data_IF_073864216037
#
_entry.id   IF_073864216037
#
_cell.length_a   1.000
_cell.length_b   1.000
_cell.length_c   1.000
_cell.angle_alpha   90.00
_cell.angle_beta   90.00
_cell.angle_gamma   90.00
#
_symmetry.space_group_name_H-M   'P 1'
#
loop_
_entity.id
_entity.type
_entity.pdbx_description
1 polymer ?
#
# COMPACT_ATOMS: atom_id res chain seq x y z
N UNK A 1 -9.96 -43.64 74.14
CA UNK A 1 -10.04 -42.48 72.92
C UNK A 1 -8.36 -42.55 72.71
N UNK A 2 -7.96 -43.00 71.84
CA UNK A 2 -6.69 -42.38 71.36
C UNK A 2 -6.46 -42.10 70.37
N UNK A 3 -5.85 -41.39 69.60
CA UNK A 3 -5.51 -40.60 68.26
C UNK A 3 -4.52 -41.16 67.85
N UNK A 4 -4.35 -41.61 66.75
CA UNK A 4 -2.62 -42.32 66.31
C UNK A 4 -2.13 -40.99 65.58
N UNK A 5 -0.68 -40.98 65.35
CA UNK A 5 0.02 -40.64 65.08
C UNK A 5 0.34 -40.89 63.46
N UNK A 6 1.19 -39.79 62.90
CA UNK A 6 0.43 -39.37 61.44
C UNK A 6 2.16 -40.55 61.02
N UNK A 7 2.73 -41.14 60.14
CA UNK A 7 3.36 -41.52 59.68
C UNK A 7 4.30 -40.19 58.33
N UNK A 8 5.67 -40.51 59.03
CA UNK A 8 6.57 -40.02 57.36
C UNK A 8 6.34 -40.58 55.81
N UNK A 9 6.06 -39.98 54.63
CA UNK A 9 6.18 -39.62 53.54
C UNK A 9 7.01 -39.59 52.89
N UNK A 10 8.05 -40.45 52.93
CA UNK A 10 9.82 -40.53 51.51
C UNK A 10 8.74 -39.95 50.46
N UNK A 11 10.00 -39.39 50.38
CA UNK A 11 10.12 -38.24 48.72
C UNK A 11 10.82 -38.86 47.69
N UNK A 12 10.23 -39.44 46.72
CA UNK A 12 10.86 -40.35 45.56
C UNK A 12 11.52 -39.35 44.61
N UNK A 13 12.78 -39.63 43.52
CA UNK A 13 12.73 -38.58 42.72
C UNK A 13 11.80 -38.43 41.54
N UNK A 14 11.72 -37.35 40.39
CA UNK A 14 11.42 -37.30 39.67
C UNK A 14 11.76 -37.36 38.31
N UNK A 15 11.54 -37.93 37.42
CA UNK A 15 12.59 -38.20 36.26
C UNK A 15 12.31 -36.64 35.39
N UNK A 16 13.49 -36.38 34.86
CA UNK A 16 14.22 -35.20 34.17
C UNK A 16 13.47 -35.63 32.52
N UNK A 17 12.44 -35.18 32.14
CA UNK A 17 11.94 -35.67 31.06
C UNK A 17 12.53 -34.04 29.85
N UNK A 18 13.36 -33.96 29.34
CA UNK A 18 14.24 -33.06 28.53
C UNK A 18 13.31 -32.91 27.32
N UNK A 19 12.46 -31.89 27.40
CA UNK A 19 11.01 -31.74 26.21
C UNK A 19 12.30 -31.37 24.78
N UNK A 20 12.46 -31.65 24.35
CA UNK A 20 12.96 -31.46 22.62
C UNK A 20 12.02 -30.34 22.01
N UNK A 21 12.02 -29.17 22.32
CA UNK A 21 11.54 -28.27 21.95
C UNK A 21 11.80 -28.11 19.97
N UNK A 22 10.82 -28.75 19.95
CA UNK A 22 10.98 -28.58 18.06
C UNK A 22 10.39 -27.85 17.82
N UNK A 23 11.17 -26.70 17.17
CA UNK A 23 10.90 -25.56 16.66
C UNK A 23 9.74 -25.17 15.73
N UNK A 24 8.86 -25.67 15.73
CA UNK A 24 7.46 -26.03 14.41
C UNK A 24 8.18 -24.05 14.00
N UNK A 25 8.66 -23.90 12.77
CA UNK A 25 8.52 -22.86 12.31
C UNK A 25 7.34 -23.14 11.91
N UNK A 26 6.42 -22.33 12.34
CA UNK A 26 5.08 -22.11 11.56
C UNK A 26 5.08 -21.61 10.19
N UNK A 27 5.15 -22.77 9.61
CA UNK A 27 4.28 -22.72 8.15
C UNK A 27 3.11 -21.77 8.09
N UNK A 28 3.43 -20.83 7.49
CA UNK A 28 1.98 -19.52 7.47
C UNK A 28 1.72 -20.22 6.68
N UNK A 29 0.20 -19.89 6.69
CA UNK A 29 -0.71 -20.67 5.63
C UNK A 29 0.09 -19.95 4.63
N UNK A 30 -0.38 -20.26 3.42
CA UNK A 30 0.68 -20.19 2.27
C UNK A 30 -1.10 -20.00 1.49
N UNK A 31 -1.28 -17.93 1.79
CA UNK A 31 -2.81 -17.14 0.83
C UNK A 31 -2.40 -18.42 -0.15
N UNK A 32 -3.69 -18.43 -0.99
CA UNK A 32 -4.24 -18.51 -2.08
C UNK A 32 -3.46 -17.94 -3.41
N UNK A 33 -3.09 -18.48 -4.61
CA UNK A 33 -2.31 -17.39 -5.65
C UNK A 33 -3.60 -15.99 -5.88
N UNK A 34 -3.19 -14.75 -5.95
CA UNK A 34 -4.33 -13.91 -6.41
C UNK A 34 -3.93 -13.31 -7.30
N UNK A 35 -5.00 -12.72 -7.89
CA UNK A 35 -4.76 -11.86 -9.66
C UNK A 35 -4.47 -10.24 -8.81
N UNK A 36 -3.64 -9.63 -9.17
CA UNK A 36 -3.81 -8.25 -8.49
C UNK A 36 -3.70 -7.10 -9.81
N UNK A 37 -4.80 -6.71 -10.13
CA UNK A 37 -4.70 -5.05 -11.39
C UNK A 37 -3.83 -4.15 -10.28
N UNK A 38 -3.15 -4.14 -11.43
CA UNK A 38 -1.92 -2.43 -10.15
C UNK A 38 -1.83 -1.45 -11.44
N UNK A 39 -3.03 0.35 -11.09
CA UNK A 39 -2.40 1.14 -11.94
C UNK A 39 -1.20 1.85 -11.41
N UNK A 40 -0.31 2.31 -12.05
CA UNK A 40 0.87 3.48 -11.86
C UNK A 40 2.15 2.43 -11.52
N UNK A 41 2.17 1.36 -11.77
CA UNK A 41 2.86 0.26 -11.59
C UNK A 41 4.22 0.10 -11.94
N UNK A 42 4.84 0.93 -13.12
CA UNK A 42 5.84 1.61 -13.50
C UNK A 42 6.70 3.07 -12.33
N UNK A 43 6.02 3.05 -11.24
CA UNK A 43 6.60 4.27 -11.08
C UNK A 43 7.30 3.79 -9.52
N UNK A 44 7.73 4.65 -8.36
CA UNK A 44 8.84 4.37 -7.28
C UNK A 44 8.03 2.61 -6.79
N UNK A 45 6.62 3.32 -6.02
CA UNK A 45 6.07 2.58 -5.11
C UNK A 45 5.59 0.99 -5.94
N UNK A 46 5.18 1.44 -7.14
CA UNK A 46 4.45 0.22 -8.07
C UNK A 46 5.74 -1.05 -8.29
N UNK A 47 6.88 -0.22 -8.62
CA UNK A 47 7.42 -1.35 -8.94
C UNK A 47 7.93 -2.25 -8.02
N UNK A 48 8.19 -2.19 -6.43
CA UNK A 48 8.97 -2.74 -5.35
C UNK A 48 7.60 -3.54 -5.09
N UNK A 49 5.86 -2.90 -5.09
CA UNK A 49 4.97 -4.07 -5.23
C UNK A 49 5.09 -4.83 -6.06
N UNK A 50 4.89 -4.71 -7.74
CA UNK A 50 4.91 -5.77 -8.65
C UNK A 50 5.95 -7.18 -7.70
N UNK A 51 7.11 -6.85 -7.87
CA UNK A 51 8.47 -7.65 -7.42
C UNK A 51 7.98 -8.11 -6.12
N UNK A 52 7.51 -7.58 -5.26
CA UNK A 52 6.71 -8.26 -3.59
C UNK A 52 5.30 -9.27 -4.22
N UNK A 53 5.00 -8.96 -4.85
CA UNK A 53 3.67 -10.14 -5.64
C UNK A 53 4.22 -11.14 -6.16
N UNK A 54 4.79 -10.79 -7.02
CA UNK A 54 5.20 -11.61 -7.74
C UNK A 54 6.16 -13.02 -7.17
N UNK A 55 7.11 -12.50 -6.32
CA UNK A 55 7.76 -13.58 -5.39
C UNK A 55 7.19 -13.87 -4.31
N UNK A 56 5.50 -13.71 -3.78
CA UNK A 56 5.01 -14.42 -3.21
C UNK A 56 3.71 -15.34 -4.22
N UNK A 57 4.10 -15.62 -5.42
CA UNK A 57 3.42 -16.31 -6.36
C UNK A 57 2.14 -15.44 -6.34
N UNK A 58 2.15 -14.54 -6.45
CA UNK A 58 0.52 -13.86 -6.81
C UNK A 58 0.90 -13.22 -8.75
N UNK A 59 -0.41 -13.25 -9.20
CA UNK A 59 -0.25 -13.08 -10.78
C UNK A 59 -0.36 -11.35 -10.86
N UNK A 60 0.08 -10.88 -11.46
CA UNK A 60 -0.44 -9.44 -11.89
C UNK A 60 -0.64 -8.82 -13.05
N UNK A 61 -1.84 -7.96 -13.11
CA UNK A 61 -2.09 -7.22 -14.20
C UNK A 61 -1.53 -5.59 -14.20
N UNK A 62 -0.60 -5.10 -15.28
CA UNK A 62 -0.29 -3.51 -14.86
C UNK A 62 -1.18 -2.83 -15.84
N UNK A 63 -2.04 -2.10 -15.45
CA UNK A 63 -2.89 -1.38 -15.94
C UNK A 63 -2.10 -0.12 -16.40
N UNK A 64 -1.72 0.08 -17.37
CA UNK A 64 -1.21 1.00 -18.47
C UNK A 64 -1.30 1.99 -19.41
N UNK A 65 -0.79 3.29 -19.14
CA UNK A 65 -0.86 4.51 -20.39
C UNK A 65 -0.13 3.86 -21.96
N UNK A 66 1.23 3.27 -21.57
CA UNK A 66 2.21 3.09 -22.16
C UNK A 66 2.62 1.66 -22.21
N UNK A 67 2.04 0.49 -23.05
CA UNK A 67 3.16 -0.84 -23.00
C UNK A 67 4.63 -0.69 -23.28
N UNK A 68 4.86 0.25 -24.30
CA UNK A 68 6.25 -0.10 -24.42
C UNK A 68 6.82 0.36 -22.91
N UNK A 69 6.47 1.55 -22.49
CA UNK A 69 6.70 2.04 -21.23
C UNK A 69 6.66 0.86 -20.17
N UNK A 70 6.38 -0.55 -20.00
CA UNK A 70 5.75 -1.01 -18.75
C UNK A 70 6.14 -2.08 -19.30
N UNK A 71 6.74 -2.68 -20.85
CA UNK A 71 7.54 -3.73 -21.14
C UNK A 71 9.03 -2.95 -20.80
N UNK A 72 9.56 -2.36 -21.27
CA UNK A 72 10.61 -1.90 -20.66
C UNK A 72 11.23 -1.70 -19.25
N UNK A 73 10.57 -1.46 -18.40
CA UNK A 73 10.35 -1.51 -16.84
C UNK A 73 10.07 -3.08 -16.44
N UNK A 74 9.14 -4.15 -16.90
CA UNK A 74 8.86 -5.15 -16.95
C UNK A 74 9.32 -6.00 -17.96
N UNK A 75 10.29 -6.66 -18.39
CA UNK A 75 10.60 -7.53 -19.11
C UNK A 75 10.12 -8.80 -19.06
N UNK A 76 9.08 -9.68 -20.02
CA UNK A 76 8.53 -10.28 -19.94
C UNK A 76 9.19 -12.15 -20.01
N UNK A 77 10.61 -12.11 -20.30
CA UNK A 77 11.48 -12.51 -19.75
C UNK A 77 12.17 -12.70 -18.09
N UNK A 78 12.16 -12.14 -17.43
CA UNK A 78 12.11 -11.64 -16.20
C UNK A 78 10.74 -11.57 -15.28
N UNK A 79 9.89 -11.76 -15.51
CA UNK A 79 8.66 -11.45 -15.16
C UNK A 79 7.41 -12.49 -15.61
N UNK A 80 7.92 -13.59 -15.11
CA UNK A 80 6.77 -15.09 -15.52
C UNK A 80 5.60 -14.17 -14.54
N UNK A 81 4.44 -14.56 -15.57
CA UNK A 81 2.88 -13.95 -14.54
C UNK A 81 2.37 -12.87 -14.54
N UNK A 82 3.17 -12.10 -14.85
CA UNK A 82 3.06 -10.47 -15.27
C UNK A 82 2.21 -10.51 -16.80
N UNK A 83 0.85 -9.33 -16.59
CA UNK A 83 -0.10 -8.94 -17.52
C UNK A 83 0.34 -7.88 -17.70
N UNK A 84 0.67 -6.91 -18.96
CA UNK A 84 0.43 -5.47 -19.28
C UNK A 84 -0.86 -5.30 -20.17
N UNK A 85 -2.04 -4.70 -19.51
CA UNK A 85 -3.09 -4.14 -20.05
C UNK A 85 -2.96 -2.41 -21.11
N UNK A 86 -3.24 -2.35 -22.04
CA UNK A 86 -3.74 -1.24 -22.56
C UNK A 86 -4.70 -0.54 -22.04
N UNK A 87 -5.40 0.73 -22.26
CA UNK A 87 -6.60 0.84 -21.82
C UNK A 87 -7.83 0.56 -22.45
N UNK A 88 -7.52 -0.05 -22.98
CA UNK A 88 -8.69 -0.84 -24.05
C UNK A 88 -9.05 -2.17 -23.37
N UNK A 89 -8.08 -3.02 -22.77
CA UNK A 89 -8.03 -4.14 -22.10
C UNK A 89 -8.01 -4.02 -20.41
N UNK A 90 -8.24 -2.63 -20.00
CA UNK A 90 -8.46 -2.61 -18.34
C UNK A 90 -9.22 -3.42 -17.76
N UNK A 91 -10.66 -3.29 -18.73
CA UNK A 91 -12.30 -3.75 -17.60
C UNK A 91 -11.81 -5.65 -17.42
N UNK A 92 -11.27 -6.22 -18.70
CA UNK A 92 -11.05 -7.38 -18.31
C UNK A 92 -9.81 -7.83 -17.24
N UNK A 93 -8.89 -6.89 -17.30
CA UNK A 93 -8.04 -7.23 -16.39
C UNK A 93 -8.49 -7.00 -14.87
N UNK A 94 -9.90 -6.21 -14.70
CA UNK A 94 -10.13 -5.85 -13.78
C UNK A 94 -11.24 -6.41 -13.03
N UNK A 95 -12.37 -7.24 -13.89
CA UNK A 95 -12.92 -8.21 -14.16
C UNK A 95 -12.41 -9.20 -13.55
N UNK A 96 -10.79 -9.80 -13.93
CA UNK A 96 -10.59 -11.02 -13.30
C UNK A 96 -9.41 -11.13 -12.39
N UNK A 97 -9.90 -9.87 -11.59
CA UNK A 97 -8.45 -9.54 -10.35
C UNK A 97 -9.53 -9.79 -9.24
N UNK A 98 -8.56 -10.54 -8.14
CA UNK A 98 -9.03 -10.02 -6.76
C UNK A 98 -8.67 -8.71 -6.06
N UNK A 99 -7.98 -8.34 -6.36
CA UNK A 99 -7.94 -6.85 -5.99
C UNK A 99 -7.36 -5.56 -6.96
N UNK A 100 -7.73 -4.44 -6.72
CA UNK A 100 -7.04 -3.74 -7.61
C UNK A 100 -6.37 -2.60 -6.59
N UNK A 101 -5.57 -1.94 -7.19
CA UNK A 101 -4.23 -1.37 -6.21
C UNK A 101 -3.88 0.03 -7.58
N UNK A 102 -4.92 1.14 -7.23
CA UNK A 102 -4.44 2.18 -7.96
C UNK A 102 -3.40 3.36 -7.46
N UNK A 103 -1.98 2.96 -8.02
CA UNK A 103 -1.12 3.96 -7.42
C UNK A 103 -0.81 4.82 -8.51
N UNK A 104 -1.39 5.20 -9.81
CA UNK A 104 -1.51 6.03 -10.57
C UNK A 104 -1.55 7.49 -10.57
N UNK A 105 -0.74 8.39 -10.78
CA UNK A 105 -0.80 10.20 -10.52
C UNK A 105 0.13 10.76 -11.13
N UNK A 106 0.35 11.73 -11.76
CA UNK A 106 1.28 12.29 -12.21
C UNK A 106 2.41 13.08 -10.61
N UNK A 107 3.33 13.20 -11.00
CA UNK A 107 4.68 13.62 -9.83
C UNK A 107 4.15 15.09 -9.77
N UNK A 108 4.40 15.57 -8.70
CA UNK A 108 4.05 17.01 -7.99
C UNK A 108 5.05 17.79 -8.33
N UNK A 109 6.50 17.22 -8.51
CA UNK A 109 7.46 17.87 -8.38
C UNK A 109 8.08 18.34 -9.47
N UNK A 110 6.96 19.11 -9.83
CA UNK A 110 7.32 19.85 -11.28
C UNK A 110 6.91 21.31 -10.96
N UNK A 111 7.22 22.48 -11.74
CA UNK A 111 6.90 24.03 -12.02
C UNK A 111 5.70 24.06 -11.84
N UNK A 112 4.94 24.54 -10.90
CA UNK A 112 3.17 24.79 -10.56
C UNK A 112 2.35 25.87 -11.81
N UNK A 113 2.15 25.79 -12.67
CA UNK A 113 1.47 26.59 -13.20
C UNK A 113 -0.48 26.26 -13.11
N UNK A 114 -1.54 27.01 -13.27
CA UNK A 114 -2.43 26.60 -13.35
C UNK A 114 -2.77 25.81 -14.08
N UNK A 115 -2.30 25.71 -15.37
CA UNK A 115 -2.39 24.15 -16.14
C UNK A 115 -1.93 23.24 -15.61
N UNK A 116 -0.82 22.98 -14.90
CA UNK A 116 0.02 21.93 -14.62
C UNK A 116 -0.89 21.26 -13.46
N UNK A 117 -1.92 22.45 -12.23
CA UNK A 117 -2.25 22.08 -11.37
C UNK A 117 -3.55 21.77 -11.77
N UNK A 118 -4.23 22.12 -13.03
CA UNK A 118 -5.33 21.24 -13.34
C UNK A 118 -5.27 20.00 -14.07
N UNK A 119 -3.86 19.34 -14.57
CA UNK A 119 -3.69 18.49 -14.50
C UNK A 119 -2.93 17.46 -13.93
N UNK A 120 -2.39 17.86 -12.55
CA UNK A 120 -2.28 17.53 -11.37
C UNK A 120 -3.59 16.75 -11.35
N UNK A 121 -4.59 17.26 -10.57
CA UNK A 121 -5.53 17.12 -9.96
C UNK A 121 -6.52 16.18 -11.24
N UNK A 122 -6.61 16.16 -12.95
CA UNK A 122 -6.81 15.22 -13.51
C UNK A 122 -6.17 14.03 -13.72
N UNK A 123 -4.99 14.03 -13.44
CA UNK A 123 -4.27 12.98 -13.74
C UNK A 123 -4.96 11.61 -12.09
N UNK A 124 -5.02 11.98 -11.66
CA UNK A 124 -6.05 11.20 -10.24
C UNK A 124 -7.30 11.22 -10.28
N UNK A 125 -7.67 12.36 -10.93
CA UNK A 125 -9.47 11.81 -11.15
C UNK A 125 -9.73 10.83 -12.08
N UNK A 126 -9.11 11.04 -13.24
CA UNK A 126 -9.61 10.25 -14.42
C UNK A 126 -8.96 9.06 -14.48
N UNK A 127 -7.95 8.31 -13.84
CA UNK A 127 -7.51 6.81 -13.74
C UNK A 127 -8.51 6.54 -12.47
N UNK A 128 -9.04 6.77 -11.40
CA UNK A 128 -9.91 6.48 -10.55
C UNK A 128 -11.06 6.23 -10.97
N UNK A 129 -11.28 7.44 -11.85
CA UNK A 129 -13.20 6.80 -11.81
C UNK A 129 -13.43 5.90 -13.04
N UNK A 130 -11.86 6.05 -13.73
CA UNK A 130 -11.46 4.31 -14.87
C UNK A 130 -11.83 3.72 -13.99
N UNK A 131 -10.99 3.32 -13.27
CA UNK A 131 -11.23 2.08 -12.46
C UNK A 131 -12.50 1.60 -11.56
N UNK A 132 -12.90 2.48 -10.85
CA UNK A 132 -14.56 3.05 -10.38
C UNK A 132 -15.26 2.12 -10.84
N UNK A 133 -15.76 2.79 -12.54
CA UNK A 133 -16.67 2.52 -13.54
C UNK A 133 -15.95 1.12 -13.95
N UNK A 134 -15.23 0.79 -14.21
CA UNK A 134 -14.83 -0.87 -14.86
C UNK A 134 -14.99 -2.09 -13.05
N UNK A 135 -14.79 -1.69 -12.02
CA UNK A 135 -14.98 -2.23 -11.04
C UNK A 135 -16.88 -2.55 -10.93
N UNK A 136 -17.21 -1.32 -10.73
CA UNK A 136 -18.95 -1.43 -10.90
C UNK A 136 -19.70 -1.76 -12.27
N UNK A 137 -18.68 -1.97 -13.17
CA UNK A 137 -19.07 -2.35 -14.37
C UNK A 137 -19.35 -3.94 -13.92
N UNK A 138 -18.02 -4.38 -13.21
CA UNK A 138 -18.03 -6.44 -13.08
C UNK A 138 -19.62 -6.79 -12.97
N UNK A 139 -20.13 -7.13 -14.02
CA UNK A 139 -21.71 -7.40 -13.69
C UNK A 139 -22.03 -8.49 -12.24
N UNK A 140 -20.96 -9.90 -11.86
CA UNK A 140 -21.45 -10.77 -10.94
C UNK A 140 -19.94 -10.88 -10.51
N UNK A 141 -20.62 -11.36 -8.98
CA UNK A 141 -19.94 -11.07 -7.82
C UNK A 141 -18.14 -11.74 -8.12
N UNK A 142 -18.37 -13.27 -8.43
CA UNK A 142 -17.64 -13.96 -8.89
C UNK A 142 -16.28 -13.04 -10.12
N UNK A 143 -16.40 -12.10 -10.50
CA UNK A 143 -15.53 -11.45 -11.50
C UNK A 143 -15.40 -9.89 -10.96
N UNK A 144 -15.41 -9.52 -9.70
CA UNK A 144 -15.58 -8.16 -9.20
C UNK A 144 -14.53 -8.67 -8.39
N UNK A 145 -13.72 -7.17 -8.19
CA UNK A 145 -12.43 -7.87 -7.06
C UNK A 145 -12.89 -7.45 -5.53
N UNK A 146 -12.59 -8.22 -4.87
CA UNK A 146 -12.80 -8.22 -3.51
C UNK A 146 -12.58 -6.66 -2.50
N UNK A 147 -11.36 -6.35 -2.97
CA UNK A 147 -11.05 -4.99 -2.08
C UNK A 147 -10.19 -3.93 -3.93
N UNK A 148 -10.63 -2.89 -3.34
CA UNK A 148 -9.96 -1.67 -4.20
C UNK A 148 -9.24 -0.75 -3.25
N UNK A 149 -7.92 -0.74 -3.17
CA UNK A 149 -6.65 0.22 -2.47
C UNK A 149 -6.58 1.04 -3.36
N UNK A 150 -6.81 2.40 -3.00
CA UNK A 150 -6.70 3.50 -3.61
C UNK A 150 -5.52 4.28 -2.86
N UNK A 151 -4.36 4.73 -3.44
CA UNK A 151 -3.24 5.56 -2.79
C UNK A 151 -3.61 6.94 -3.35
N UNK A 152 -3.99 8.18 -1.98
CA UNK A 152 -4.05 9.14 -1.88
C UNK A 152 -2.35 9.98 -0.91
N UNK A 153 -2.62 10.67 -0.80
CA UNK A 153 -1.69 11.48 -0.10
C UNK A 153 -1.72 12.38 1.53
N UNK A 154 -1.04 12.43 2.37
CA UNK A 154 -0.82 13.46 3.46
C UNK A 154 -1.15 14.75 3.76
N UNK A 155 -1.19 15.45 2.05
CA UNK A 155 -1.56 16.75 1.86
C UNK A 155 -3.30 16.77 2.02
N UNK A 156 -3.78 15.74 2.23
CA UNK A 156 -5.03 15.66 2.56
C UNK A 156 -5.22 16.87 3.74
N UNK A 157 -4.83 16.40 4.68
CA UNK A 157 -4.58 17.54 6.14
C UNK A 157 -3.98 18.63 5.97
N UNK A 158 -3.44 19.28 4.79
CA UNK A 158 -2.86 20.56 4.78
C UNK A 158 -1.35 20.31 5.28
N UNK A 159 -1.20 21.33 5.89
CA UNK A 159 0.36 22.20 6.22
C UNK A 159 0.24 22.40 7.81
N UNK A 160 0.86 21.96 8.67
CA UNK A 160 0.57 22.46 10.41
C UNK A 160 2.33 22.31 11.03
N UNK A 161 2.58 23.11 11.47
CA UNK A 161 3.95 23.02 12.25
C UNK A 161 3.38 22.62 14.18
N UNK A 162 1.78 22.39 14.64
CA UNK A 162 2.18 22.80 15.75
C UNK A 162 0.79 21.37 15.88
N UNK A 163 0.02 20.95 14.78
CA UNK A 163 -1.17 20.07 14.77
C UNK A 163 -0.51 19.07 14.35
N UNK A 164 -0.86 17.57 15.39
CA UNK A 164 -0.79 15.99 14.45
C UNK A 164 -1.94 15.59 13.99
N UNK A 165 -2.45 15.07 13.28
CA UNK A 165 -3.24 14.50 12.01
C UNK A 165 -2.73 13.19 12.51
N UNK A 166 -4.51 12.78 12.58
CA UNK A 166 -4.43 11.19 12.29
C UNK A 166 -5.65 11.02 10.99
N UNK A 167 -6.43 9.46 10.67
CA UNK A 167 -7.14 9.40 9.95
C UNK A 167 -8.77 9.96 9.88
N UNK A 168 -8.69 10.44 11.07
CA UNK A 168 -9.87 11.28 11.90
C UNK A 168 -10.04 12.57 11.65
N UNK A 169 -9.12 12.96 11.42
CA UNK A 169 -9.10 14.35 11.16
C UNK A 169 -9.00 15.09 9.55
N UNK A 170 -9.80 16.14 10.02
CA UNK A 170 -10.31 17.32 9.12
C UNK A 170 -9.57 17.45 7.87
N UNK A 171 -10.08 17.31 6.39
CA UNK A 171 -9.19 17.64 5.58
C UNK A 171 -8.76 19.25 5.61
N UNK A 172 -7.71 19.47 4.99
CA UNK A 172 -6.73 21.23 4.96
C UNK A 172 -7.76 21.78 4.41
N UNK A 173 -7.42 23.33 3.57
CA UNK A 173 -7.94 24.17 3.21
C UNK A 173 -6.96 24.62 1.90
N UNK A 174 -5.98 23.97 1.61
CA UNK A 174 -4.88 24.46 1.10
C UNK A 174 -5.58 23.55 -0.61
N UNK A 175 -4.59 23.95 -1.95
CA UNK A 175 -5.04 22.93 -3.07
C UNK A 175 -4.54 21.66 -2.95
N UNK A 176 -3.79 20.96 -2.02
CA UNK A 176 -3.06 19.87 -2.30
C UNK A 176 -4.66 18.84 -1.62
N UNK A 177 -4.79 19.32 -0.52
CA UNK A 177 -6.02 19.06 0.34
C UNK A 177 -7.13 18.87 -0.84
N UNK A 178 -7.57 20.01 -1.26
CA UNK A 178 -9.04 19.82 -2.68
C UNK A 178 -8.27 18.72 -3.16
N UNK A 179 -7.47 18.91 -4.13
CA UNK A 179 -7.08 17.50 -4.89
C UNK A 179 -6.97 15.61 -4.60
N UNK A 180 -6.69 16.22 -2.86
CA UNK A 180 -7.09 14.45 -2.40
C UNK A 180 -8.38 14.13 -1.86
N UNK A 181 -8.87 15.45 -1.62
CA UNK A 181 -10.45 15.39 -1.32
C UNK A 181 -11.46 14.85 -2.54
N UNK A 182 -11.08 15.33 -3.85
CA UNK A 182 -11.67 14.96 -4.77
C UNK A 182 -11.50 13.80 -5.24
N UNK A 183 -10.04 13.29 -4.96
CA UNK A 183 -9.55 11.96 -5.55
C UNK A 183 -10.40 10.91 -4.36
N UNK A 184 -10.37 11.04 -3.22
CA UNK A 184 -10.60 10.22 -2.56
C UNK A 184 -12.37 10.09 -2.67
N UNK A 185 -13.03 10.73 -2.72
CA UNK A 185 -14.43 11.25 -3.25
C UNK A 185 -14.92 10.44 -4.67
N UNK A 186 -14.16 10.51 -5.32
CA UNK A 186 -13.82 9.81 -6.50
C UNK A 186 -13.96 8.08 -6.33
N UNK A 187 -12.90 8.06 -5.39
CA UNK A 187 -12.34 5.95 -5.28
C UNK A 187 -14.00 6.05 -4.17
N UNK A 188 -14.59 6.69 -3.35
CA UNK A 188 -15.47 6.09 -2.63
C UNK A 188 -16.95 6.07 -3.55
N UNK A 189 -17.10 6.18 -4.59
CA UNK A 189 -17.96 6.00 -5.63
C UNK A 189 -18.07 4.06 -6.03
N UNK A 190 -16.73 3.62 -5.83
CA UNK A 190 -16.91 1.82 -5.99
C UNK A 190 -18.46 1.68 -5.15
N UNK A 191 -18.90 0.39 -5.34
CA UNK A 191 -19.57 -0.35 -4.77
C UNK A 191 -19.51 -0.82 -3.58
N UNK A 192 -19.00 0.00 -2.25
CA UNK A 192 -19.28 -0.79 -1.04
C UNK A 192 -19.64 -1.77 -0.66
N UNK A 193 -20.65 -2.40 -0.42
CA UNK A 193 -21.19 -3.33 -0.54
C UNK A 193 -20.61 -4.53 -1.44
N UNK A 194 -20.26 -4.54 -2.34
CA UNK A 194 -19.54 -6.10 -2.27
C UNK A 194 -17.60 -5.31 -2.19
N UNK A 195 -17.39 -4.64 -2.36
CA UNK A 195 -16.04 -4.30 -2.89
C UNK A 195 -15.37 -3.16 -1.48
N UNK A 196 -14.53 -4.09 -0.70
CA UNK A 196 -13.73 -3.30 0.45
C UNK A 196 -12.99 -2.33 -0.31
N UNK A 197 -13.39 -0.77 -0.35
CA UNK A 197 -12.36 0.24 -0.32
C UNK A 197 -11.59 0.35 0.93
N UNK A 198 -10.37 0.85 0.18
CA UNK A 198 -9.21 0.91 1.11
C UNK A 198 -8.04 2.45 0.78
N UNK A 199 -8.09 3.52 1.05
CA UNK A 199 -7.53 4.50 1.20
C UNK A 199 -6.02 4.90 1.57
N UNK A 200 -5.34 5.00 0.89
CA UNK A 200 -3.57 4.84 1.92
C UNK A 200 -3.23 6.05 1.62
N UNK A 201 -3.76 7.48 2.67
CA UNK A 201 -2.59 8.93 2.40
C UNK A 201 -0.92 8.49 2.48
N UNK A 202 -0.70 8.35 1.59
CA UNK A 202 0.93 7.89 1.43
C UNK A 202 1.33 9.53 2.35
N UNK A 203 2.45 9.08 2.82
CA UNK A 203 3.12 10.37 3.16
C UNK A 203 4.81 10.10 2.07
N UNK A 204 5.58 11.26 2.65
CA UNK A 204 7.19 11.28 2.20
C UNK A 204 7.60 10.02 1.90
N UNK A 205 7.66 9.36 0.63
CA UNK A 205 8.61 8.13 0.46
C UNK A 205 9.85 8.24 0.27
N UNK A 206 10.97 7.63 0.79
CA UNK A 206 12.39 7.98 0.76
C UNK A 206 13.19 6.90 0.19
N UNK A 207 13.87 6.48 -0.44
CA UNK A 207 14.59 5.81 -1.20
C UNK A 207 15.66 5.52 -1.87
N UNK A 208 16.64 4.97 -1.21
CA UNK A 208 17.91 5.29 -2.58
C UNK A 208 17.72 5.41 -4.09
N UNK A 209 17.05 4.44 -4.43
CA UNK A 209 16.81 4.86 -6.15
C UNK A 209 15.88 5.27 -6.33
N UNK A 210 15.33 6.15 -6.20
CA UNK A 210 13.90 6.87 -6.37
C UNK A 210 13.22 7.36 -5.17
N UNK A 211 11.91 8.52 -5.36
CA UNK A 211 11.04 9.07 -4.46
C UNK A 211 11.95 10.30 -4.02
N UNK A 212 11.55 11.11 -3.04
CA UNK A 212 12.19 12.13 -2.21
C UNK A 212 13.62 12.10 -2.33
N UNK A 213 14.18 11.01 -1.82
CA UNK A 213 15.38 10.82 -1.35
C UNK A 213 16.27 11.02 -2.41
N UNK A 214 16.05 10.44 -3.63
CA UNK A 214 16.91 10.34 -4.97
C UNK A 214 17.04 11.61 -5.15
N UNK A 215 15.93 12.73 -5.26
CA UNK A 215 15.99 14.08 -5.67
C UNK A 215 17.60 14.68 -4.66
N UNK A 216 17.03 14.78 -3.28
CA UNK A 216 18.03 15.29 -2.19
C UNK A 216 19.66 14.87 -2.37
N UNK A 217 20.03 13.96 -2.38
CA UNK A 217 20.65 12.95 -2.53
C UNK A 217 21.87 14.19 -3.54
N UNK A 218 21.79 14.30 -4.93
CA UNK A 218 22.73 15.13 -5.66
C UNK A 218 23.45 16.43 -5.13
N UNK A 219 22.08 16.97 -4.65
CA UNK A 219 22.67 18.61 -3.91
C UNK A 219 23.18 18.24 -2.51
N UNK A 220 23.45 17.08 -1.49
CA UNK A 220 23.82 17.06 -0.42
C UNK A 220 25.17 16.48 -1.06
N UNK A 221 25.46 15.27 -1.96
CA UNK A 221 27.09 15.49 -2.51
C UNK A 221 28.05 16.88 -2.93
N UNK A 222 26.82 17.51 -3.39
CA UNK A 222 27.29 19.03 -3.97
C UNK A 222 28.04 19.49 -2.47
N UNK A 223 27.19 19.19 -0.95
CA UNK A 223 27.59 20.21 -0.10
C UNK A 223 27.26 21.24 0.06
N UNK A 224 25.53 21.31 -1.01
CA UNK A 224 24.84 21.85 -1.16
C UNK A 224 23.65 21.95 -0.26
N UNK A 225 24.01 21.27 0.67
CA UNK A 225 23.08 20.67 1.63
C UNK A 225 22.42 21.80 2.69
N UNK A 226 21.15 22.01 2.93
CA UNK A 226 20.54 22.78 4.42
C UNK A 226 19.66 22.49 4.94
N UNK A 227 18.83 23.42 5.75
CA UNK A 227 17.95 23.43 6.00
C UNK A 227 16.51 24.22 5.09
N UNK A 228 15.84 23.86 4.62
CA UNK A 228 14.70 24.40 3.69
C UNK A 228 14.19 25.47 4.54
N UNK A 229 13.63 26.62 4.30
CA UNK A 229 13.34 27.79 4.80
C UNK A 229 13.96 28.10 6.43
N UNK A 230 12.77 27.62 7.19
CA UNK A 230 12.98 27.54 8.58
C UNK A 230 13.25 26.56 9.01
N UNK A 231 12.83 25.19 8.85
CA UNK A 231 13.58 23.90 8.91
C UNK A 231 12.85 23.44 10.17
N UNK A 232 11.66 24.38 10.74
CA UNK A 232 10.57 24.04 11.54
C UNK A 232 9.75 22.76 10.92
N UNK A 233 9.42 22.68 9.99
CA UNK A 233 8.44 22.05 9.17
C UNK A 233 8.42 20.78 9.28
N UNK A 234 7.22 19.82 9.65
CA UNK A 234 7.32 18.70 9.33
C UNK A 234 7.01 18.07 8.39
N UNK A 235 8.28 16.97 8.48
CA UNK A 235 7.91 15.73 7.35
C UNK A 235 7.53 14.50 7.65
N UNK A 236 6.36 14.19 7.36
CA UNK A 236 6.05 13.00 7.57
C UNK A 236 6.67 11.83 6.54
N UNK A 237 7.51 11.37 7.02
CA UNK A 237 8.29 10.74 6.37
C UNK A 237 7.27 8.86 6.02
N UNK A 238 7.14 8.64 4.93
CA UNK A 238 6.30 7.05 4.87
C UNK A 238 7.55 6.25 4.95
N UNK A 239 8.25 5.30 5.72
CA UNK A 239 8.78 4.28 5.76
C UNK A 239 8.49 3.04 4.95
N UNK A 240 8.30 2.98 3.10
CA UNK A 240 7.26 2.14 2.79
C UNK A 240 8.67 0.65 2.07
N UNK A 241 9.81 0.98 3.50
CA UNK A 241 10.73 0.34 3.40
C UNK A 241 11.05 -1.09 4.00
N UNK A 242 10.48 -1.58 5.18
CA UNK A 242 9.62 -2.26 5.74
C UNK A 242 8.64 -2.54 6.47
N UNK A 243 7.67 -2.40 6.06
CA UNK A 243 6.41 -2.91 6.98
C UNK A 243 5.02 -2.56 5.73
N UNK A 244 5.07 -3.16 4.94
CA UNK A 244 3.89 -3.64 4.26
C UNK A 244 3.69 -4.94 3.77
N UNK A 245 3.53 -5.77 5.11
CA UNK A 245 2.96 -7.28 5.24
C UNK A 245 1.78 -6.63 4.83
N UNK A 246 1.24 -6.63 3.58
CA UNK A 246 -0.30 -6.04 3.00
C UNK A 246 -1.46 -7.65 3.94
N UNK A 247 -1.13 -8.09 5.22
CA UNK A 247 -1.63 -9.46 5.76
C UNK A 247 -3.60 -9.19 5.21
N UNK A 248 -3.79 -9.61 4.12
CA UNK A 248 -5.35 -9.80 3.09
C UNK A 248 -5.87 -11.07 4.83
N UNK A 249 -6.99 -10.48 5.49
CA UNK A 249 -7.50 -11.25 6.34
C UNK A 249 -8.85 -10.95 5.69
N UNK A 250 -9.62 -11.97 4.90
CA UNK A 250 -11.00 -11.86 4.43
C UNK A 250 -12.07 -11.97 5.65
N UNK A 251 -11.80 -12.16 7.19
CA UNK A 251 -12.60 -12.10 8.29
C UNK A 251 -12.34 -10.94 8.79
N UNK A 252 -11.66 -10.14 8.94
CA UNK A 252 -11.76 -8.81 9.50
C UNK A 252 -11.40 -7.61 8.95
N UNK A 253 -12.84 -6.78 9.10
CA UNK A 253 -13.04 -5.55 8.74
C UNK A 253 -12.24 -4.25 9.37
N UNK A 254 -11.13 -4.38 9.96
CA UNK A 254 -9.71 -3.54 10.20
C UNK A 254 -8.46 -3.38 9.41
N UNK A 255 -7.90 -2.68 8.47
CA UNK A 255 -6.69 -2.66 7.84
C UNK A 255 -5.73 -1.84 9.49
N UNK A 256 -4.93 -2.99 10.26
CA UNK A 256 -4.49 -2.82 11.61
C UNK A 256 -3.19 -1.88 10.62
N UNK A 257 -2.72 -0.44 10.39
CA UNK A 257 -1.73 -0.01 10.60
C UNK A 257 -0.53 -0.50 12.14
N UNK A 258 0.26 -1.13 11.62
CA UNK A 258 1.03 -2.01 12.75
C UNK A 258 2.04 -0.66 13.13
N UNK A 259 2.03 -0.38 14.52
CA UNK A 259 2.21 0.87 14.78
C UNK A 259 3.71 0.15 15.58
N UNK A 260 4.71 1.58 15.40
CA UNK A 260 6.06 0.97 16.15
C UNK A 260 5.76 0.26 17.63
N UNK A 261 6.31 -0.95 17.61
CA UNK A 261 6.43 -1.24 19.05
C UNK A 261 8.10 -1.26 19.13
N UNK A 262 8.66 -0.76 20.23
CA UNK A 262 9.86 -0.48 20.64
C UNK A 262 11.22 -1.54 20.32
#
# INVERSE_FOLDING_TARGET
MGFPSTPNLKLEPRPRTRRLLRCALSSEPVQPPMTVSITGATGFIGRRLVHKLLSDDHKVCILTRSASKAASVFPASTYPGLTIAQQGDWEACVRGSTAVVNLAGMPISTRWSPEIKQEIKQSRVNVTSKVVKYINHAGNADTRPSVFVSATAIGYYGTSEIHSFDESSPSGNDYLAEVCREWEATACQVNQEDVRLVLLRIGVVLGKDGGALAKMIPLFMMFAGGPLGTGRQWLLLSLVLQTYSIRWDPSHSVFRQMGFDR
#
